data_IF_106095617088
#
_entry.id   IF_106095617088
#
_cell.length_a   1.000
_cell.length_b   1.000
_cell.length_c   1.000
_cell.angle_alpha   90.00
_cell.angle_beta   90.00
_cell.angle_gamma   90.00
#
_symmetry.space_group_name_H-M   'P 1'
#
loop_
_entity.id
_entity.type
_entity.pdbx_description
1 polymer ?
#
# COMPACT_ATOMS: atom_id res chain seq x y z
N UNK A 1 16.67 8.97 -7.83
CA UNK A 1 16.94 7.96 -6.64
C UNK A 1 15.86 9.21 -5.73
N UNK A 2 14.57 7.59 -5.25
CA UNK A 2 13.60 7.92 -4.42
C UNK A 2 13.76 8.22 -3.81
N UNK A 3 12.92 8.96 -2.87
CA UNK A 3 13.51 9.19 -1.38
C UNK A 3 11.17 9.50 -0.76
N UNK A 4 11.60 8.72 0.15
CA UNK A 4 10.53 8.71 1.05
C UNK A 4 10.50 9.55 2.59
N UNK A 5 9.77 10.65 2.81
CA UNK A 5 10.13 11.60 3.51
C UNK A 5 8.97 11.83 5.02
N UNK A 6 9.17 11.31 5.92
CA UNK A 6 8.37 10.85 6.53
C UNK A 6 8.69 11.63 8.43
N UNK A 7 7.42 12.32 8.88
CA UNK A 7 7.24 13.01 10.17
C UNK A 7 6.71 14.20 10.48
N UNK A 8 6.39 14.76 11.70
CA UNK A 8 5.54 15.85 11.97
C UNK A 8 4.16 15.91 11.26
N UNK A 9 3.63 14.27 11.51
CA UNK A 9 2.27 13.91 10.82
C UNK A 9 1.91 14.36 9.29
N UNK A 10 3.43 14.06 9.18
CA UNK A 10 3.14 14.48 7.08
C UNK A 10 3.93 12.67 6.67
N UNK A 11 3.61 12.42 5.48
CA UNK A 11 4.45 11.45 4.42
C UNK A 11 4.17 12.20 3.31
N UNK A 12 5.53 12.09 2.60
CA UNK A 12 5.95 12.60 0.95
C UNK A 12 6.87 11.42 0.39
N UNK A 13 6.72 11.51 -0.96
CA UNK A 13 8.02 11.23 -2.09
C UNK A 13 8.21 11.71 -2.83
N UNK A 14 9.55 11.81 -3.51
CA UNK A 14 10.25 12.37 -4.14
C UNK A 14 10.91 11.37 -5.74
N UNK A 15 10.47 11.58 -6.51
CA UNK A 15 10.96 10.99 -7.39
C UNK A 15 9.85 10.32 -8.72
N UNK A 16 10.40 9.65 -9.72
CA UNK A 16 9.25 8.70 -10.53
C UNK A 16 8.33 7.51 -9.92
N UNK A 17 7.90 8.13 -8.83
CA UNK A 17 7.10 6.66 -7.74
C UNK A 17 5.78 6.99 -8.62
N UNK A 18 4.82 5.70 -9.12
CA UNK A 18 3.78 5.15 -9.57
C UNK A 18 3.36 4.41 -8.05
N UNK A 19 4.03 3.24 -7.69
CA UNK A 19 3.16 2.69 -6.37
C UNK A 19 4.12 2.90 -5.18
N UNK A 20 3.30 2.67 -3.86
CA UNK A 20 3.92 2.73 -2.71
C UNK A 20 3.22 1.48 -1.81
N UNK A 21 4.18 0.88 -1.32
CA UNK A 21 4.20 -0.11 -0.08
C UNK A 21 4.95 0.37 0.64
N UNK A 22 4.26 0.98 1.98
CA UNK A 22 4.83 0.99 3.15
C UNK A 22 4.30 0.35 4.62
N UNK A 23 5.26 -0.71 5.13
CA UNK A 23 5.37 -1.51 6.17
C UNK A 23 5.59 -0.58 7.19
N UNK A 24 4.67 -0.54 8.33
CA UNK A 24 4.81 0.42 9.14
C UNK A 24 4.36 -0.59 10.97
N UNK A 25 4.69 0.28 12.29
CA UNK A 25 4.15 -0.30 13.33
C UNK A 25 3.57 1.04 13.90
N UNK A 26 2.87 0.66 15.05
CA UNK A 26 2.15 1.53 15.46
C UNK A 26 0.43 1.34 14.81
N UNK A 27 -0.43 2.66 14.80
CA UNK A 27 -1.77 3.06 14.95
C UNK A 27 -2.18 4.19 14.24
N UNK A 28 -2.20 4.81 13.42
CA UNK A 28 -2.50 6.28 13.17
C UNK A 28 -3.72 6.33 12.03
N UNK A 29 -4.95 7.73 12.32
CA UNK A 29 -5.59 7.92 11.62
C UNK A 29 -4.71 8.99 10.53
N UNK A 30 -5.18 8.15 8.79
CA UNK A 30 -4.59 8.80 7.95
C UNK A 30 -5.68 10.00 7.27
N UNK A 31 -5.10 11.13 6.65
CA UNK A 31 -6.45 12.09 5.54
C UNK A 31 -4.74 12.16 4.30
N UNK A 32 -5.76 11.33 3.29
CA UNK A 32 -5.87 11.33 1.97
C UNK A 32 -4.64 12.39 1.61
N UNK A 33 -3.61 12.79 0.90
CA UNK A 33 -3.15 13.72 0.11
C UNK A 33 -2.86 13.52 -1.19
N UNK A 34 -2.98 12.14 -1.38
CA UNK A 34 -2.48 11.86 -2.64
C UNK A 34 -3.48 12.87 -4.00
N UNK A 35 -2.52 12.43 -5.10
CA UNK A 35 -3.35 13.44 -6.13
C UNK A 35 -4.40 12.53 -6.86
N UNK A 36 -5.46 13.01 -7.46
CA UNK A 36 -6.64 12.34 -8.12
C UNK A 36 -5.49 11.55 -9.38
N UNK A 37 -6.58 10.55 -8.87
CA UNK A 37 -5.72 9.24 -10.03
C UNK A 37 -5.16 7.97 -9.46
N UNK A 38 -4.97 8.56 -7.71
CA UNK A 38 -4.15 7.40 -7.04
C UNK A 38 -5.16 7.35 -5.88
N UNK A 39 -5.08 6.06 -5.13
CA UNK A 39 -5.78 5.80 -3.89
C UNK A 39 -4.92 5.54 -2.95
N UNK A 40 -5.45 5.48 -1.86
CA UNK A 40 -4.82 4.89 -0.44
C UNK A 40 -5.52 3.58 -0.10
N UNK A 41 -4.91 2.94 0.47
CA UNK A 41 -5.74 1.58 1.41
C UNK A 41 -4.41 1.23 2.46
N UNK A 42 -5.24 0.85 3.85
CA UNK A 42 -4.42 0.14 4.83
C UNK A 42 -4.82 -0.96 5.62
N UNK A 43 -4.11 -2.01 5.36
CA UNK A 43 -4.69 -3.48 6.05
C UNK A 43 -3.34 -3.99 6.15
N UNK A 44 -3.10 -4.59 7.65
CA UNK A 44 -2.35 -5.92 7.91
C UNK A 44 -0.79 -4.72 8.29
N UNK A 45 -0.99 -3.35 8.84
CA UNK A 45 -0.26 -2.67 9.02
C UNK A 45 1.01 -1.96 7.83
N UNK A 46 -0.07 -2.25 6.79
CA UNK A 46 0.59 -1.52 5.43
C UNK A 46 -0.36 -0.81 4.88
N UNK A 47 0.45 0.37 4.19
CA UNK A 47 -0.04 1.23 3.71
C UNK A 47 0.09 0.99 2.08
N UNK A 48 -0.70 0.55 1.28
CA UNK A 48 -0.68 0.82 -0.07
C UNK A 48 -1.14 1.82 -0.87
N UNK A 49 -0.69 2.71 -1.74
CA UNK A 49 -0.57 3.87 -2.72
C UNK A 49 -0.60 3.15 -4.38
N UNK A 50 -1.54 3.57 -4.89
CA UNK A 50 -1.60 2.96 -6.14
C UNK A 50 -2.22 3.47 -7.32
N UNK A 51 -1.57 3.91 -8.67
CA UNK A 51 -2.96 4.60 -9.24
C UNK A 51 -3.64 3.95 -10.29
N UNK A 52 -4.73 4.52 -10.26
CA UNK A 52 -6.18 3.91 -11.15
C UNK A 52 -6.73 5.00 -11.91
N UNK A 53 -6.42 4.29 -13.28
CA UNK A 53 -7.07 5.21 -14.66
C UNK A 53 -6.57 6.06 -15.44
N UNK A 54 -5.10 6.86 -14.80
CA UNK A 54 -4.70 7.86 -15.51
C UNK A 54 -3.39 7.67 -15.21
N UNK A 55 -2.20 7.87 -16.34
CA UNK A 55 -0.76 7.88 -16.39
C UNK A 55 -0.22 8.72 -16.45
N UNK A 56 0.72 8.59 -15.96
CA UNK A 56 2.14 10.02 -15.97
C UNK A 56 1.58 11.50 -15.44
N UNK A 57 0.73 10.87 -13.73
CA UNK A 57 0.81 11.24 -12.84
C UNK A 57 1.74 11.47 -11.39
N UNK A 58 2.84 12.62 -11.31
CA UNK A 58 3.52 11.99 -10.13
C UNK A 58 3.03 12.42 -8.48
N UNK A 59 3.59 11.04 -8.43
CA UNK A 59 3.02 11.25 -6.91
C UNK A 59 4.34 11.66 -6.15
N UNK A 60 3.45 12.37 -5.26
CA UNK A 60 4.66 13.38 -4.56
C UNK A 60 3.96 13.78 -2.98
N UNK A 61 2.59 14.29 -2.74
CA UNK A 61 2.30 14.08 -1.57
C UNK A 61 2.01 12.89 -1.24
N UNK A 62 1.62 12.19 -0.03
CA UNK A 62 1.35 10.70 0.26
C UNK A 62 0.19 10.85 1.03
N UNK A 63 -0.25 11.46 2.53
CA UNK A 63 -0.95 11.60 2.93
C UNK A 63 -0.48 12.87 4.37
N UNK A 64 -1.44 13.01 5.63
CA UNK A 64 -0.81 13.71 7.02
C UNK A 64 -1.82 12.46 7.63
N UNK A 65 -0.97 11.99 8.59
CA UNK A 65 -1.25 11.42 9.50
C UNK A 65 -1.22 12.27 11.42
N UNK A 66 -1.86 11.38 11.93
CA UNK A 66 -1.78 11.60 13.73
C UNK A 66 -1.99 10.05 14.23
N UNK A 67 -0.73 9.96 15.44
CA UNK A 67 -0.91 8.81 15.84
C UNK A 67 0.93 8.42 16.05
N UNK A 68 0.90 6.95 16.56
CA UNK A 68 2.32 6.20 16.55
C UNK A 68 2.73 5.65 14.94
N UNK A 69 3.75 6.42 13.93
CA UNK A 69 3.83 5.99 12.87
C UNK A 69 5.60 5.51 12.96
N UNK A 70 6.15 4.24 12.72
CA UNK A 70 7.54 3.84 12.49
C UNK A 70 7.02 2.59 11.64
N UNK A 71 7.94 3.42 10.02
CA UNK A 71 8.06 2.51 9.08
C UNK A 71 9.07 1.16 8.91
N UNK A 72 8.55 0.37 8.91
CA UNK A 72 9.70 -0.65 8.78
C UNK A 72 10.31 -1.18 7.52
N UNK A 73 10.00 -1.14 6.64
CA UNK A 73 9.98 -0.88 5.09
C UNK A 73 9.01 -0.54 4.28
N UNK A 74 10.23 0.17 2.85
CA UNK A 74 9.05 0.35 1.68
C UNK A 74 9.22 -0.09 0.83
N UNK A 75 8.25 -0.63 -0.54
CA UNK A 75 8.24 -0.49 -1.71
C UNK A 75 7.83 0.27 -2.60
N UNK A 76 8.68 0.88 -3.71
CA UNK A 76 8.21 1.88 -4.97
C UNK A 76 8.67 1.53 -5.96
N UNK A 77 7.77 1.47 -6.70
CA UNK A 77 7.79 0.85 -8.44
C UNK A 77 7.30 2.10 -9.09
N UNK A 78 8.25 1.91 -10.59
CA UNK A 78 7.39 2.70 -11.32
C UNK A 78 6.45 2.51 -11.92
N UNK A 79 5.95 3.36 -13.23
CA UNK A 79 4.51 3.34 -14.23
C UNK A 79 5.07 1.37 -15.22
N UNK A 80 6.07 0.86 -15.05
CA UNK A 80 6.58 -0.18 -15.58
C UNK A 80 6.19 -1.44 -14.48
N UNK A 81 5.98 -1.32 -13.23
CA UNK A 81 5.92 -2.01 -12.53
C UNK A 81 7.23 -2.58 -11.66
N UNK A 82 8.61 -1.78 -12.30
CA UNK A 82 9.89 -2.39 -11.79
C UNK A 82 10.04 -1.45 -11.01
N UNK A 83 10.75 -2.15 -9.42
CA UNK A 83 10.82 -1.86 -8.00
C UNK A 83 12.22 -0.80 -8.24
N UNK A 84 11.83 0.36 -7.21
CA UNK A 84 13.24 1.61 -7.35
C UNK A 84 13.61 1.58 -5.97
N UNK A 85 14.87 1.52 -6.39
CA UNK A 85 15.56 1.76 -4.99
C UNK A 85 15.43 3.22 -4.42
N UNK A 86 14.77 3.04 -2.85
CA UNK A 86 14.15 3.98 -1.94
C UNK A 86 14.86 4.50 -1.10
N UNK A 87 14.88 5.81 -0.44
CA UNK A 87 15.56 5.31 1.00
C UNK A 87 14.54 6.54 1.55
N UNK A 88 14.29 6.17 2.79
CA UNK A 88 13.61 6.48 3.69
C UNK A 88 14.54 7.70 4.69
N UNK A 89 13.75 9.02 4.78
CA UNK A 89 14.32 10.11 5.42
C UNK A 89 13.58 10.60 6.62
N UNK A 90 13.69 10.35 7.89
CA UNK A 90 12.70 11.14 8.66
C UNK A 90 12.84 12.02 8.65
N UNK A 91 12.19 12.65 9.00
CA UNK A 91 12.07 14.42 9.19
C UNK A 91 11.81 14.21 10.91
N UNK A 92 12.63 14.98 11.87
CA UNK A 92 12.55 15.04 13.27
C UNK A 92 12.20 16.74 13.04
N UNK A 93 11.00 16.98 14.04
CA UNK A 93 10.14 18.24 14.78
C UNK A 93 11.33 18.51 16.06
N UNK A 94 11.84 19.37 15.43
CA UNK A 94 12.96 19.44 16.59
C UNK A 94 12.32 20.54 17.84
N UNK A 95 11.18 21.18 17.15
CA UNK A 95 10.56 22.22 18.44
C UNK A 95 10.13 21.50 19.92
N UNK A 96 9.53 19.74 19.75
CA UNK A 96 9.22 19.00 20.84
C UNK A 96 10.29 18.96 21.49
N UNK A 97 11.67 18.72 20.99
CA UNK A 97 12.70 18.18 22.01
C UNK A 97 13.14 19.72 23.05
N UNK A 98 12.96 20.55 22.45
CA UNK A 98 13.68 21.81 23.02
C UNK A 98 12.40 22.12 24.35
N UNK A 99 12.60 21.24 25.57
CA UNK A 99 12.76 21.50 26.92
C UNK A 99 13.69 22.21 27.40
N UNK A 100 14.11 23.24 27.49
CA UNK A 100 15.12 24.01 28.22
C UNK A 100 15.34 25.80 27.81
N UNK A 101 16.18 26.05 29.10
CA UNK A 101 16.40 27.48 28.59
C UNK A 101 17.51 27.17 27.53
N UNK A 102 17.72 28.66 26.17
CA UNK A 102 19.07 28.60 24.88
C UNK A 102 19.77 28.10 25.35
N UNK A 103 20.48 28.22 26.70
CA UNK A 103 21.72 27.74 27.18
C UNK A 103 22.30 26.95 27.36
N UNK A 104 21.22 25.56 27.70
CA UNK A 104 21.56 24.32 27.89
C UNK A 104 20.84 23.22 26.84
N UNK A 105 21.01 23.57 25.73
CA UNK A 105 19.92 22.77 24.74
C UNK A 105 21.17 21.33 24.59
N UNK A 106 20.85 20.27 25.38
CA UNK A 106 21.32 19.05 25.47
C UNK A 106 19.99 18.05 25.27
N UNK A 107 19.40 17.68 24.00
CA UNK A 107 18.97 17.00 23.47
C UNK A 107 19.17 15.73 24.10
N UNK A 108 18.40 14.69 25.09
CA UNK A 108 19.08 13.59 25.15
C UNK A 108 18.76 12.51 24.56
N UNK A 109 19.89 11.40 24.27
CA UNK A 109 19.08 10.81 23.31
C UNK A 109 17.95 9.80 23.89
N UNK A 110 17.09 9.62 24.86
CA UNK A 110 16.43 9.04 24.90
C UNK A 110 15.03 9.38 24.39
N UNK A 111 14.88 11.12 23.99
CA UNK A 111 13.88 12.15 23.81
C UNK A 111 14.00 11.52 22.05
N UNK A 112 15.68 11.37 21.62
CA UNK A 112 14.89 11.14 20.11
C UNK A 112 14.33 10.10 19.61
N UNK A 113 14.40 8.93 20.54
CA UNK A 113 13.30 8.36 20.70
C UNK A 113 11.44 8.22 20.65
N UNK A 114 11.08 9.49 21.23
CA UNK A 114 10.13 9.29 21.47
C UNK A 114 9.26 9.98 20.14
N UNK A 115 9.96 10.51 19.04
CA UNK A 115 9.66 11.27 17.77
C UNK A 115 8.39 10.28 16.81
N UNK A 116 8.17 9.48 17.42
CA UNK A 116 6.96 8.47 16.43
C UNK A 116 5.67 8.79 16.50
N UNK A 117 5.19 9.77 17.09
CA UNK A 117 3.90 9.91 17.50
C UNK A 117 3.35 11.55 17.62
N UNK A 118 2.47 11.67 16.94
CA UNK A 118 1.82 13.07 16.53
C UNK A 118 0.33 13.26 16.93
N UNK A 119 0.19 13.91 17.95
CA UNK A 119 -0.83 14.24 18.61
C UNK A 119 -1.52 13.59 19.28
N UNK A 120 -2.38 12.23 18.43
CA UNK A 120 -3.13 11.43 19.47
C UNK A 120 -2.44 9.92 19.32
N UNK A 121 -3.49 9.42 20.32
CA UNK A 121 -2.81 7.82 20.02
C UNK A 121 -3.92 6.88 19.39
N UNK A 122 -4.29 6.99 18.13
CA UNK A 122 -5.62 5.87 17.46
C UNK A 122 -5.47 4.38 17.90
N UNK A 123 -6.73 3.67 18.43
CA UNK A 123 -6.16 2.27 18.55
C UNK A 123 -6.03 1.50 17.22
N UNK A 124 -6.65 2.14 16.34
CA UNK A 124 -6.61 1.31 14.89
C UNK A 124 -6.35 2.87 13.80
N UNK A 125 -5.76 1.98 13.01
CA UNK A 125 -5.49 2.55 11.47
C UNK A 125 -6.56 3.11 10.43
N UNK A 126 -7.03 4.14 10.52
CA UNK A 126 -7.90 4.69 9.35
C UNK A 126 -7.96 5.47 8.30
N UNK A 127 -7.96 5.33 7.62
CA UNK A 127 -8.13 6.46 6.36
C UNK A 127 -9.65 7.26 6.46
N UNK A 128 -9.60 8.05 6.17
CA UNK A 128 -10.37 9.16 6.37
C UNK A 128 -11.30 9.44 4.32
N UNK A 129 -10.69 8.71 3.50
CA UNK A 129 -11.48 7.66 2.03
C UNK A 129 -11.51 6.19 2.05
N UNK A 130 -13.09 5.80 2.56
CA UNK A 130 -13.25 4.76 2.58
C UNK A 130 -13.81 3.94 0.83
N UNK A 131 -14.05 4.96 0.12
CA UNK A 131 -14.53 4.47 -0.99
C UNK A 131 -13.56 4.91 -2.32
N UNK A 132 -13.65 4.02 -3.42
CA UNK A 132 -13.67 5.22 -4.97
C UNK A 132 -14.49 5.09 -5.85
N UNK A 133 -14.87 6.03 -5.67
CA UNK A 133 -16.30 6.39 -6.44
C UNK A 133 -16.21 6.90 -8.09
N UNK A 134 -17.11 6.92 -8.39
CA UNK A 134 -17.29 7.34 -10.19
C UNK A 134 -16.47 6.21 -11.00
N UNK A 135 -16.54 4.57 -11.11
CA UNK A 135 -15.93 4.16 -11.68
C UNK A 135 -16.78 3.83 -12.96
N UNK A 136 -16.30 3.19 -14.02
CA UNK A 136 -16.90 2.55 -15.01
C UNK A 136 -16.49 1.46 -15.54
N UNK A 137 -17.41 0.34 -15.86
CA UNK A 137 -17.04 -0.93 -16.60
C UNK A 137 -15.99 -1.04 -17.63
N UNK A 138 -16.41 0.24 -18.59
CA UNK A 138 -15.88 0.47 -19.98
C UNK A 138 -14.25 0.59 -19.80
N UNK A 139 -14.10 1.29 -18.40
CA UNK A 139 -12.52 1.90 -18.34
C UNK A 139 -11.90 0.66 -17.20
N UNK A 140 -12.15 -0.56 -17.02
CA UNK A 140 -11.72 -1.22 -16.31
C UNK A 140 -11.38 -2.81 -17.42
N UNK A 141 -9.99 -2.98 -17.21
CA UNK A 141 -9.85 -4.39 -17.80
C UNK A 141 -10.27 -5.29 -17.02
N UNK A 142 -11.59 -5.86 -17.09
CA UNK A 142 -12.11 -7.27 -16.60
C UNK A 142 -13.71 -7.38 -16.43
N UNK A 143 -14.44 -8.27 -16.64
CA UNK A 143 -15.90 -8.59 -16.24
C UNK A 143 -16.05 -8.67 -14.78
N UNK A 144 -17.10 -7.30 -14.88
CA UNK A 144 -17.64 -7.42 -13.64
C UNK A 144 -19.00 -7.82 -13.73
N UNK A 145 -19.81 -8.74 -12.49
CA UNK A 145 -20.53 -9.70 -12.63
C UNK A 145 -21.76 -9.11 -11.39
N UNK A 146 -23.11 -9.01 -11.96
CA UNK A 146 -24.26 -9.28 -11.02
C UNK A 146 -24.99 -10.44 -11.19
N UNK A 147 -25.04 -11.02 -9.98
CA UNK A 147 -25.51 -12.22 -10.15
C UNK A 147 -24.56 -13.05 -11.03
N UNK A 148 -25.88 -13.82 -12.11
CA UNK A 148 -25.32 -14.30 -13.53
C UNK A 148 -24.66 -13.20 -14.73
N UNK A 149 -25.16 -12.22 -14.94
CA UNK A 149 -25.27 -11.43 -16.26
C UNK A 149 -24.09 -10.62 -15.91
N UNK A 150 -23.38 -10.41 -17.02
CA UNK A 150 -22.06 -9.28 -16.91
C UNK A 150 -22.51 -7.50 -16.49
N UNK A 151 -22.45 -7.17 -15.62
CA UNK A 151 -22.51 -5.68 -15.41
C UNK A 151 -22.12 -4.68 -16.12
N UNK A 152 -23.06 -3.91 -16.95
CA UNK A 152 -22.36 -2.62 -17.63
C UNK A 152 -22.71 -1.48 -16.71
N UNK A 153 -22.28 -0.08 -16.41
CA UNK A 153 -22.63 0.45 -15.65
C UNK A 153 -21.58 1.36 -14.65
N UNK A 154 -21.89 2.42 -14.06
CA UNK A 154 -20.95 2.72 -13.15
C UNK A 154 -20.83 1.69 -11.71
N UNK A 155 -20.09 1.76 -10.97
CA UNK A 155 -19.56 1.13 -9.59
C UNK A 155 -18.46 1.90 -9.01
N UNK A 156 -18.25 1.44 -7.55
CA UNK A 156 -17.44 2.14 -6.76
C UNK A 156 -16.80 0.74 -5.83
N UNK A 157 -15.44 1.36 -5.60
CA UNK A 157 -14.67 -0.24 -4.58
C UNK A 157 -14.78 0.43 -3.15
N UNK A 158 -15.19 -0.06 -2.18
CA UNK A 158 -15.09 -0.08 -1.02
C UNK A 158 -13.49 -0.75 -0.57
N UNK A 159 -12.65 0.44 -0.39
CA UNK A 159 -11.13 0.66 -0.51
C UNK A 159 -10.90 -0.34 1.18
N UNK A 160 -11.93 -0.58 2.00
CA UNK A 160 -12.11 -1.58 3.11
C UNK A 160 -11.91 -3.00 3.07
N UNK A 161 -12.68 -3.39 2.41
CA UNK A 161 -13.09 -4.84 1.80
C UNK A 161 -12.04 -5.17 0.67
N UNK A 162 -12.00 -4.07 -0.60
CA UNK A 162 -12.25 -4.22 -1.98
C UNK A 162 -12.97 -4.72 -2.64
N UNK A 163 -14.41 -4.42 -2.24
CA UNK A 163 -15.23 -5.01 -2.91
C UNK A 163 -15.46 -3.70 -3.86
N UNK A 164 -16.12 -4.31 -5.19
CA UNK A 164 -17.02 -3.72 -5.82
C UNK A 164 -18.38 -3.39 -5.84
N UNK A 165 -18.95 -2.39 -5.89
CA UNK A 165 -20.36 -2.61 -6.06
C UNK A 165 -21.19 -1.75 -6.57
N UNK A 166 -22.49 -1.60 -6.95
CA UNK A 166 -22.98 -1.02 -7.93
C UNK A 166 -23.03 0.32 -8.18
N UNK A 167 -23.69 1.37 -8.90
CA UNK A 167 -23.69 2.90 -8.86
C UNK A 167 -22.43 3.51 -8.76
N UNK A 168 -22.01 4.62 -8.96
CA UNK A 168 -21.36 5.91 -8.84
C UNK A 168 -20.51 5.93 -7.58
N UNK A 169 -21.75 6.61 -6.82
CA UNK A 169 -21.80 6.78 -5.18
C UNK A 169 -22.16 5.60 -4.71
N UNK A 170 -21.35 5.45 -3.42
CA UNK A 170 -22.52 4.54 -2.07
C UNK A 170 -23.52 4.64 -1.62
N UNK A 171 -24.18 3.95 -1.74
CA UNK A 171 -25.91 4.02 -1.24
C UNK A 171 -25.87 2.68 -0.62
N UNK A 172 -27.94 2.89 -0.02
CA UNK A 172 -27.78 1.54 0.67
C UNK A 172 -28.35 0.01 -0.03
N UNK A 173 -28.76 1.05 -1.53
CA UNK A 173 -28.82 -0.22 -2.70
C UNK A 173 -28.31 -0.68 -3.00
N UNK A 174 -27.17 -0.19 -3.23
CA UNK A 174 -25.52 -0.93 -3.84
C UNK A 174 -25.45 -2.37 -3.81
N UNK A 175 -25.56 -3.09 -4.84
CA UNK A 175 -25.11 -4.81 -4.87
C UNK A 175 -23.95 -4.73 -5.15
N UNK A 176 -23.31 -5.92 -4.40
CA UNK A 176 -21.65 -6.84 -4.67
C UNK A 176 -21.55 -6.93 -6.27
N UNK A 177 -20.82 -6.66 -7.02
CA UNK A 177 -20.10 -6.92 -7.90
C UNK A 177 -19.21 -8.11 -8.19
N UNK A 178 -18.82 -9.34 -8.55
CA UNK A 178 -18.12 -10.25 -8.54
C UNK A 178 -17.56 -10.63 -9.76
N UNK A 179 -16.13 -10.86 -9.19
CA UNK A 179 -14.39 -11.33 -10.47
C UNK A 179 -14.84 -12.74 -10.83
N UNK A 180 -15.08 -12.99 -11.66
CA UNK A 180 -14.95 -14.46 -12.28
C UNK A 180 -13.36 -14.69 -12.45
N UNK A 181 -12.63 -15.28 -11.37
CA UNK A 181 -11.19 -15.52 -12.03
C UNK A 181 -11.16 -16.88 -12.37
N UNK A 182 -10.58 -16.82 -13.90
CA UNK A 182 -10.32 -18.19 -14.50
C UNK A 182 -9.47 -18.34 -14.00
N UNK A 183 -9.12 -19.65 -13.37
CA UNK A 183 -8.13 -20.42 -12.79
C UNK A 183 -7.99 -21.35 -14.16
N UNK A 184 -6.53 -20.90 -14.67
CA UNK A 184 -5.93 -21.58 -15.28
C UNK A 184 -5.62 -22.58 -14.95
N UNK A 185 -5.88 -23.88 -15.65
CA UNK A 185 -5.38 -24.99 -14.86
C UNK A 185 -3.56 -25.53 -14.94
N UNK A 186 -3.21 -25.81 -13.54
CA UNK A 186 -1.69 -25.64 -13.42
C UNK A 186 -1.01 -26.96 -13.99
N UNK A 187 -0.42 -26.58 -15.05
CA UNK A 187 0.24 -27.73 -15.99
C UNK A 187 1.23 -28.55 -14.22
N UNK A 188 0.41 -29.78 -14.34
CA UNK A 188 1.31 -31.15 -13.55
C UNK A 188 2.61 -31.35 -13.95
N UNK A 189 3.60 -30.84 -13.95
CA UNK A 189 4.93 -31.27 -14.21
C UNK A 189 5.06 -32.55 -13.57
N UNK A 190 4.93 -33.58 -14.50
CA UNK A 190 4.80 -34.92 -14.79
C UNK A 190 6.45 -34.97 -13.62
N UNK A 191 6.69 -35.80 -12.61
CA UNK A 191 8.26 -35.81 -12.36
C UNK A 191 8.36 -37.05 -12.83
N UNK A 192 10.00 -36.56 -13.62
CA UNK A 192 10.69 -37.80 -14.21
C UNK A 192 11.31 -38.70 -13.14
N UNK A 193 10.82 -39.86 -13.13
CA UNK A 193 11.58 -40.83 -12.20
C UNK A 193 12.81 -41.28 -12.76
N UNK A 194 13.86 -41.05 -12.07
CA UNK A 194 15.22 -41.34 -12.37
C UNK A 194 15.38 -42.57 -11.82
N UNK A 195 14.81 -43.57 -12.36
CA UNK A 195 15.60 -45.09 -11.67
C UNK A 195 16.87 -44.84 -11.86
N UNK A 196 17.74 -45.23 -10.83
CA UNK A 196 19.35 -45.32 -11.21
C UNK A 196 19.32 -46.81 -11.36
N UNK A 197 20.13 -47.11 -12.03
CA UNK A 197 20.68 -48.34 -12.36
C UNK A 197 22.04 -48.68 -11.34
N UNK A 198 22.00 -49.60 -10.73
CA UNK A 198 23.18 -49.87 -9.76
C UNK A 198 24.03 -50.57 -10.70
N UNK A 199 25.23 -50.20 -10.91
CA UNK A 199 25.53 -50.89 -11.35
C UNK A 199 26.94 -51.94 -10.56
N UNK A 200 26.81 -52.94 -11.01
CA UNK A 200 27.57 -53.78 -10.29
C UNK A 200 28.63 -54.30 -10.63
N UNK A 201 29.38 -54.28 -9.61
CA UNK A 201 30.86 -53.77 -9.62
C UNK A 201 31.24 -55.30 -8.99
N UNK A 202 31.38 -56.96 -9.57
CA UNK A 202 31.99 -57.60 -9.23
C UNK A 202 33.67 -57.73 -10.10
N UNK A 203 34.27 -58.10 -8.70
CA UNK A 203 35.65 -58.62 -9.05
C UNK A 203 36.91 -58.67 -7.89
N UNK A 204 37.22 -59.50 -7.27
CA UNK A 204 37.57 -60.84 -7.59
C UNK A 204 39.15 -60.66 -7.49
N UNK A 205 39.13 -61.86 -6.24
CA UNK A 205 40.34 -62.77 -5.40
C UNK A 205 41.53 -61.99 -5.44
#
# INVERSE_FOLDING_TARGET
MTKLYYGDGKCSISGEAAGVEINYKGAINIVDKTPDGFHIMTGNNKIMIFPFGVKDITLNNLFEYTGEFRISSVIVSDWQGKSLSTTIKRMMDYVELLDGNVEDMTIPVNKLNATYKHRANPHKTTVDKKVMENMHTSNHDGDLYLGADIYDGYYHVHLETGKAMTGDVHTEDSQELKIKIIRKPQRRMAAKRRTSMRDGNGGGY
#
